data_IF_572241399153
#
_entry.id   IF_572241399153
#
_cell.length_a   1.000
_cell.length_b   1.000
_cell.length_c   1.000
_cell.angle_alpha   90.00
_cell.angle_beta   90.00
_cell.angle_gamma   90.00
#
_symmetry.space_group_name_H-M   'P 1'
#
loop_
_entity.id
_entity.type
_entity.pdbx_description
1 polymer ?
#
# COMPACT_ATOMS: atom_id res chain seq x y z
N UNK A 1 5.84 2.24 -13.82
CA UNK A 1 6.12 1.22 -12.82
C UNK A 1 7.37 1.16 -11.82
N UNK A 2 7.31 1.60 -10.45
CA UNK A 2 8.16 1.70 -9.47
C UNK A 2 8.27 0.26 -8.70
N UNK A 3 6.65 -0.07 -9.45
CA UNK A 3 7.26 -1.74 -8.20
C UNK A 3 7.90 -2.75 -7.99
N UNK A 4 8.77 -2.64 -9.11
CA UNK A 4 10.17 -3.86 -8.80
C UNK A 4 11.33 -3.30 -8.51
N UNK A 5 11.40 -2.67 -8.00
CA UNK A 5 12.65 -1.54 -7.16
C UNK A 5 12.96 -2.87 -5.91
N UNK A 6 12.57 -3.71 -5.13
CA UNK A 6 12.41 -3.96 -3.85
C UNK A 6 12.70 -5.73 -4.01
N UNK A 7 12.09 -6.34 -5.24
CA UNK A 7 12.21 -7.96 -5.11
C UNK A 7 11.26 -8.75 -4.28
N UNK A 8 10.45 -8.49 -3.64
CA UNK A 8 9.32 -8.63 -3.09
C UNK A 8 7.73 -8.86 -4.38
N UNK A 9 7.36 -9.97 -3.83
CA UNK A 9 5.93 -11.02 -4.34
C UNK A 9 4.94 -10.28 -4.19
N UNK A 10 4.09 -9.49 -5.59
CA UNK A 10 2.71 -8.73 -5.04
C UNK A 10 1.65 -9.46 -5.29
N UNK A 11 0.47 -9.50 -4.90
CA UNK A 11 -0.70 -9.48 -5.25
C UNK A 11 -1.48 -8.37 -4.78
N UNK A 12 -2.77 -8.54 -5.84
CA UNK A 12 -3.89 -7.76 -5.28
C UNK A 12 -4.84 -8.50 -4.23
N UNK A 13 -5.40 -7.99 -3.45
CA UNK A 13 -5.95 -8.21 -2.25
C UNK A 13 -7.48 -7.40 -2.21
N UNK A 14 -8.45 -7.92 -2.81
CA UNK A 14 -9.58 -7.61 -1.84
C UNK A 14 -10.13 -7.31 -0.23
N UNK A 15 -9.92 -6.61 0.19
CA UNK A 15 -9.35 -6.56 1.90
C UNK A 15 -11.34 -6.33 2.56
N UNK A 16 -12.14 -7.32 3.18
CA UNK A 16 -13.42 -7.06 3.88
C UNK A 16 -13.60 -6.35 5.12
N UNK A 17 -11.96 -6.65 6.08
CA UNK A 17 -12.58 -5.66 7.56
C UNK A 17 -12.27 -3.81 6.88
N UNK A 18 -13.06 -3.34 8.16
CA UNK A 18 -13.04 -1.71 7.92
C UNK A 18 -11.72 -1.32 8.56
N UNK A 19 -11.16 -0.11 8.11
CA UNK A 19 -9.96 0.48 7.97
C UNK A 19 -10.22 2.11 8.02
N UNK A 20 -9.63 3.17 8.76
CA UNK A 20 -9.71 4.44 8.49
C UNK A 20 -9.47 4.63 7.28
N UNK A 21 -8.29 4.41 6.29
CA UNK A 21 -8.15 4.42 4.76
C UNK A 21 -8.81 4.32 4.27
N UNK A 22 -10.37 3.80 4.21
CA UNK A 22 -11.71 3.13 3.56
C UNK A 22 -12.19 4.32 3.31
N UNK A 23 -12.46 5.59 4.80
CA UNK A 23 -13.30 6.45 5.06
C UNK A 23 -12.33 7.79 4.37
N UNK A 24 -10.86 7.85 4.81
CA UNK A 24 -10.19 8.39 3.72
C UNK A 24 -10.32 8.92 2.70
N UNK A 25 -10.41 7.47 1.75
CA UNK A 25 -10.45 7.65 0.51
C UNK A 25 -11.85 8.53 -0.22
N UNK A 26 -12.44 9.09 0.55
CA UNK A 26 -13.42 9.79 -0.07
C UNK A 26 -13.00 11.18 0.21
N UNK A 27 -12.16 11.79 0.39
CA UNK A 27 -11.54 12.99 0.62
C UNK A 27 -9.96 13.09 -0.01
N UNK A 28 -9.27 11.90 -0.07
CA UNK A 28 -7.86 11.83 -0.39
C UNK A 28 -7.68 10.77 -1.29
N UNK A 29 -7.16 10.65 -2.69
CA UNK A 29 -6.37 9.25 -3.27
C UNK A 29 -5.84 8.67 -1.88
N UNK A 30 -6.28 7.31 -1.69
CA UNK A 30 -6.00 6.78 -0.48
C UNK A 30 -5.45 5.17 -1.30
N UNK A 31 -4.22 4.33 -0.61
CA UNK A 31 -4.41 3.04 -0.88
C UNK A 31 -3.46 2.38 0.21
N UNK A 32 -3.47 0.72 0.32
CA UNK A 32 -3.30 0.37 1.52
C UNK A 32 -2.56 -0.56 1.01
N UNK A 33 -1.08 -1.06 2.10
CA UNK A 33 0.07 -2.33 1.70
C UNK A 33 -0.22 -3.32 2.70
N UNK A 34 -0.87 -4.49 2.70
CA UNK A 34 -0.86 -5.18 3.29
C UNK A 34 0.19 -6.06 3.64
N UNK A 35 0.65 -6.71 4.75
CA UNK A 35 1.56 -8.21 4.99
C UNK A 35 0.99 -9.26 5.76
N UNK A 36 1.11 -10.60 5.11
CA UNK A 36 0.31 -11.69 5.41
C UNK A 36 0.31 -11.86 7.38
N UNK A 37 -0.42 -12.29 7.86
CA UNK A 37 -0.40 -12.98 8.80
C UNK A 37 -0.67 -14.30 8.86
N UNK A 38 0.15 -15.02 10.11
CA UNK A 38 0.31 -16.59 10.19
C UNK A 38 -1.13 -17.13 10.14
N UNK A 39 -1.52 -17.96 8.95
CA UNK A 39 -3.22 -19.18 9.04
C UNK A 39 -4.31 -17.55 8.81
N UNK A 40 -3.46 -16.24 8.20
CA UNK A 40 -4.85 -15.58 8.48
C UNK A 40 -5.31 -15.10 9.50
N UNK A 41 -4.89 -15.34 10.74
CA UNK A 41 -5.92 -15.03 11.99
C UNK A 41 -5.61 -13.59 12.54
N UNK A 42 -6.61 -12.95 13.27
CA UNK A 42 -7.01 -11.57 13.51
C UNK A 42 -7.70 -11.98 14.57
N UNK A 43 -7.54 -10.53 15.38
CA UNK A 43 -8.21 -10.24 16.38
C UNK A 43 -8.25 -11.27 17.53
N UNK A 44 -6.98 -11.99 17.26
CA UNK A 44 -6.66 -13.10 18.13
C UNK A 44 -5.26 -12.76 19.27
N UNK A 45 -5.23 -13.30 20.50
CA UNK A 45 -4.02 -13.27 21.25
C UNK A 45 -2.46 -14.09 20.37
N UNK A 46 -2.93 -15.22 19.47
CA UNK A 46 -2.46 -15.88 19.06
C UNK A 46 -1.96 -14.84 17.29
N UNK A 47 -2.53 -14.06 17.02
CA UNK A 47 -2.10 -13.22 15.86
C UNK A 47 -0.60 -13.16 15.92
N UNK A 48 -0.15 -13.49 14.40
CA UNK A 48 1.43 -13.24 14.34
C UNK A 48 2.07 -12.89 12.92
N UNK A 49 2.97 -12.48 12.77
CA UNK A 49 3.67 -11.87 11.34
C UNK A 49 4.97 -12.38 11.79
N UNK A 50 5.58 -12.57 10.55
CA UNK A 50 7.14 -12.77 10.79
C UNK A 50 7.55 -11.55 10.49
N UNK A 51 8.99 -11.14 11.10
CA UNK A 51 10.02 -10.34 11.41
C UNK A 51 10.36 -10.10 9.58
N UNK A 52 10.34 -10.65 8.94
CA UNK A 52 10.69 -10.28 7.10
C UNK A 52 9.57 -9.99 6.49
N UNK A 53 8.48 -10.32 6.91
CA UNK A 53 7.27 -9.59 6.23
C UNK A 53 6.82 -8.32 7.08
N UNK A 54 6.71 -7.65 7.99
CA UNK A 54 6.70 -6.73 8.91
C UNK A 54 7.95 -5.90 7.86
N UNK A 55 9.23 -5.83 7.87
CA UNK A 55 10.07 -5.06 6.94
C UNK A 55 10.13 -4.94 5.32
N UNK A 56 9.73 -6.13 5.19
CA UNK A 56 8.81 -5.62 3.85
C UNK A 56 8.28 -5.04 3.36
N UNK A 57 6.92 -4.98 4.06
CA UNK A 57 6.11 -3.85 4.00
C UNK A 57 6.33 -2.02 4.76
N UNK A 58 6.78 -2.49 5.70
CA UNK A 58 7.25 -1.04 5.67
C UNK A 58 8.02 -0.45 4.89
N UNK A 59 9.19 -1.66 3.91
CA UNK A 59 9.91 -0.71 3.27
C UNK A 59 9.10 -0.54 1.80
N UNK A 60 8.60 -1.10 1.61
CA UNK A 60 7.16 -1.00 0.38
C UNK A 60 6.50 1.10 0.61
N UNK A 61 5.85 0.82 2.00
CA UNK A 61 5.66 1.93 2.74
C UNK A 61 6.48 2.81 2.83
N UNK A 62 7.61 3.28 3.34
CA UNK A 62 8.57 4.22 3.10
C UNK A 62 8.86 4.42 1.62
N UNK A 63 9.41 3.66 0.45
CA UNK A 63 9.71 4.51 -0.60
C UNK A 63 8.41 4.84 -1.53
N UNK A 64 7.30 4.33 -1.11
CA UNK A 64 5.78 4.68 -1.58
C UNK A 64 5.82 6.47 -1.38
N UNK A 65 5.96 6.23 0.50
CA UNK A 65 5.87 8.00 1.25
C UNK A 65 6.62 8.84 0.23
N UNK A 66 8.10 8.33 0.59
CA UNK A 66 9.20 9.21 -0.12
C UNK A 66 8.69 9.60 -2.17
N UNK A 67 8.36 8.59 -2.30
CA UNK A 67 7.55 8.92 -4.06
C UNK A 67 6.71 10.07 -4.04
N UNK A 68 5.74 9.84 -3.12
CA UNK A 68 4.60 10.51 -3.42
C UNK A 68 4.96 11.72 -2.46
N UNK A 69 5.97 12.18 -1.49
CA UNK A 69 6.05 13.50 -1.12
C UNK A 69 7.12 14.29 -2.32
N UNK A 70 7.60 13.82 -3.26
CA UNK A 70 8.70 14.19 -3.76
C UNK A 70 10.07 14.84 -2.99
N UNK A 71 10.06 14.20 -2.09
CA UNK A 71 11.58 13.98 -1.74
C UNK A 71 12.52 13.83 -2.11
N UNK A 72 12.91 12.89 -3.03
CA UNK A 72 14.28 12.49 -3.98
C UNK A 72 13.82 12.72 -5.21
N UNK A 73 13.68 13.92 -5.90
CA UNK A 73 13.76 14.51 -6.88
C UNK A 73 14.87 15.49 -7.45
N UNK A 74 16.60 15.09 -8.28
CA UNK A 74 16.91 16.18 -9.03
C UNK A 74 16.79 16.10 -10.27
N UNK A 75 15.44 15.43 -11.17
CA UNK A 75 15.26 15.86 -12.31
C UNK A 75 13.88 15.86 -12.79
N UNK A 76 13.11 17.17 -12.67
CA UNK A 76 12.64 17.49 -13.70
C UNK A 76 11.11 17.82 -13.39
N UNK A 77 10.64 19.06 -14.13
CA UNK A 77 9.11 19.80 -13.01
C UNK A 77 7.69 19.84 -14.08
N UNK A 78 7.52 18.19 -14.64
CA UNK A 78 6.44 17.90 -14.73
C UNK A 78 5.75 16.68 -14.00
N UNK A 79 5.00 16.48 -12.82
CA UNK A 79 4.00 16.64 -12.92
C UNK A 79 3.26 16.14 -14.08
N UNK A 80 2.86 15.31 -14.10
CA UNK A 80 1.37 14.66 -14.88
C UNK A 80 1.91 12.92 -14.98
N UNK A 81 1.67 12.34 -14.12
CA UNK A 81 1.02 11.27 -14.44
C UNK A 81 1.01 9.80 -13.36
N UNK A 82 1.49 10.06 -11.68
CA UNK A 82 1.29 9.41 -10.29
C UNK A 82 0.21 9.51 -10.14
N UNK A 83 -1.03 9.76 -10.08
CA UNK A 83 -2.36 10.06 -9.77
C UNK A 83 -3.18 8.79 -10.84
N UNK A 84 -3.31 7.54 -9.91
CA UNK A 84 -4.58 6.32 -9.96
C UNK A 84 -3.81 5.74 -11.45
N UNK A 85 -3.17 4.90 -11.17
CA UNK A 85 -3.95 3.02 -11.16
C UNK A 85 -3.09 2.33 -10.16
N UNK A 86 -3.38 2.44 -9.24
CA UNK A 86 -3.97 1.49 -8.06
C UNK A 86 -5.75 1.57 -8.08
N UNK A 87 -5.79 0.26 -9.02
CA UNK A 87 -7.15 0.54 -8.66
C UNK A 87 -8.27 0.42 -8.16
N UNK A 88 -8.87 1.82 -7.71
CA UNK A 88 -9.99 1.94 -7.10
C UNK A 88 -11.15 0.87 -7.59
N UNK A 89 -11.48 -0.39 -7.53
CA UNK A 89 -12.42 -1.05 -7.74
C UNK A 89 -13.81 -0.01 -7.04
N UNK A 90 -14.77 0.99 -8.09
CA UNK A 90 -15.74 1.69 -7.73
C UNK A 90 -16.38 0.24 -8.06
N UNK A 91 -17.03 -0.16 -6.41
CA UNK A 91 -18.38 -0.88 -6.45
C UNK A 91 -19.39 -0.11 -7.69
N UNK A 92 -19.78 -0.81 -8.69
CA UNK A 92 -21.05 -0.06 -9.40
C UNK A 92 -22.08 -0.32 -8.60
N UNK A 93 -22.60 0.36 -7.64
CA UNK A 93 -23.55 0.78 -7.06
C UNK A 93 -23.73 2.49 -6.91
#
# INVERSE_FOLDING_TARGET
MPQQKLGYLLSRSCFSAGHDACWINRVAPTAMIMCPCVDGLSHNEAEEIHPEWATAGANVLFQAVIETAEIVNEKNPKCLSCLLKITTFRDGK
#
